data_IF_883970614434
#
_entry.id   IF_883970614434
#
_cell.length_a   1.000
_cell.length_b   1.000
_cell.length_c   1.000
_cell.angle_alpha   90.00
_cell.angle_beta   90.00
_cell.angle_gamma   90.00
#
_symmetry.space_group_name_H-M   'P 1'
#
loop_
_entity.id
_entity.type
_entity.pdbx_description
1 polymer ?
#
# COMPACT_ATOMS: atom_id res chain seq x y z
N UNK A 1 -8.52 19.02 7.66
CA UNK A 1 -8.86 17.85 7.46
C UNK A 1 -8.68 16.63 8.07
N UNK A 2 -9.75 16.18 9.13
CA UNK A 2 -9.78 15.09 9.96
C UNK A 2 -8.35 13.98 9.57
N UNK A 3 -7.81 14.21 11.20
CA UNK A 3 -6.11 12.99 10.99
C UNK A 3 -6.98 11.90 10.83
N UNK A 4 -6.72 10.77 9.99
CA UNK A 4 -7.27 9.61 10.04
C UNK A 4 -6.32 8.61 11.45
N UNK A 5 -6.80 8.48 12.50
CA UNK A 5 -6.73 8.27 13.58
C UNK A 5 -6.20 6.22 13.28
N UNK A 6 -4.84 5.87 13.25
CA UNK A 6 -4.87 4.87 13.06
C UNK A 6 -4.37 4.08 14.64
N UNK A 7 -5.12 4.69 15.75
CA UNK A 7 -4.50 4.42 16.97
C UNK A 7 -5.38 2.83 17.30
N UNK A 8 -4.07 1.95 17.64
CA UNK A 8 -4.55 0.38 18.01
C UNK A 8 -4.25 -0.63 16.60
N UNK A 9 -3.90 0.03 15.14
CA UNK A 9 -2.99 -0.66 14.50
C UNK A 9 -2.20 -1.66 14.92
N UNK A 10 -2.09 -2.79 14.67
CA UNK A 10 -0.97 -3.65 14.50
C UNK A 10 -0.51 -3.99 13.44
N UNK A 11 0.70 -3.10 13.26
CA UNK A 11 1.69 -3.56 12.40
C UNK A 11 2.72 -4.72 12.29
N UNK A 12 2.90 -5.50 11.37
CA UNK A 12 4.33 -6.37 11.52
C UNK A 12 5.20 -6.20 10.43
N UNK A 13 6.33 -5.19 10.74
CA UNK A 13 7.63 -5.11 10.17
C UNK A 13 8.35 -6.59 9.76
N UNK A 14 8.56 -6.78 8.35
CA UNK A 14 9.82 -7.99 8.01
C UNK A 14 10.77 -7.50 7.22
N UNK A 15 12.11 -7.56 7.56
CA UNK A 15 13.39 -7.18 7.00
C UNK A 15 13.59 -8.77 6.24
N UNK A 16 13.78 -8.31 4.42
CA UNK A 16 13.24 -9.98 4.27
C UNK A 16 14.98 -9.96 3.78
N UNK A 17 14.96 -11.57 4.01
CA UNK A 17 16.50 -12.08 3.63
C UNK A 17 16.53 -13.59 3.73
N UNK A 18 17.50 -14.51 2.85
CA UNK A 18 16.58 -15.65 3.05
C UNK A 18 17.60 -16.61 4.26
N UNK A 19 18.82 -15.59 4.44
CA UNK A 19 19.72 -16.56 5.58
C UNK A 19 18.83 -16.50 7.09
N UNK A 20 18.22 -14.75 7.27
CA UNK A 20 17.88 -14.58 7.73
C UNK A 20 16.80 -12.98 7.93
N UNK A 21 15.58 -13.59 8.47
CA UNK A 21 14.36 -12.51 8.15
C UNK A 21 13.60 -12.41 9.35
N UNK A 22 13.99 -11.18 9.96
CA UNK A 22 13.84 -10.32 10.51
C UNK A 22 12.56 -9.80 10.58
N UNK A 23 11.45 -10.64 11.82
CA UNK A 23 9.96 -10.53 12.11
C UNK A 23 9.77 -9.48 13.48
N UNK A 24 8.58 -8.03 13.34
CA UNK A 24 8.58 -7.46 14.17
C UNK A 24 7.10 -7.65 14.01
N UNK A 25 6.27 -6.95 15.47
CA UNK A 25 5.23 -6.38 15.43
C UNK A 25 4.79 -5.17 16.77
N UNK A 26 3.87 -3.66 15.77
CA UNK A 26 3.98 -3.10 16.77
C UNK A 26 2.98 -2.59 16.71
N UNK A 27 2.23 -2.03 17.86
CA UNK A 27 1.16 -1.36 17.97
C UNK A 27 1.17 0.54 17.72
N UNK A 28 0.03 1.14 16.77
CA UNK A 28 0.14 2.13 16.82
C UNK A 28 -0.46 2.82 18.05
N UNK A 29 -0.10 3.57 18.75
CA UNK A 29 -0.59 4.78 20.06
C UNK A 29 -1.05 5.97 19.39
N UNK A 30 -1.48 7.03 20.41
CA UNK A 30 -1.87 8.25 20.24
C UNK A 30 -0.94 8.74 19.46
N UNK A 31 -0.94 9.66 18.26
CA UNK A 31 -0.09 10.30 17.62
C UNK A 31 0.79 9.71 17.39
N UNK A 32 1.98 10.13 17.42
CA UNK A 32 3.24 8.67 17.18
C UNK A 32 3.97 8.12 17.97
N UNK A 33 3.13 8.28 19.05
CA UNK A 33 3.52 7.08 20.08
C UNK A 33 3.28 5.03 19.27
N UNK A 34 4.42 4.62 19.01
CA UNK A 34 4.35 2.91 19.07
C UNK A 34 4.80 2.40 20.15
N UNK A 35 3.99 1.28 20.36
CA UNK A 35 4.16 0.26 21.32
C UNK A 35 4.49 -0.92 20.55
N UNK A 36 6.27 -1.76 21.07
CA UNK A 36 6.77 -3.11 20.69
C UNK A 36 5.55 -4.20 21.64
N UNK A 37 5.20 -5.11 20.12
CA UNK A 37 4.43 -5.96 20.87
C UNK A 37 5.13 -7.67 20.54
N UNK A 38 5.87 -7.75 19.78
CA UNK A 38 6.99 -8.67 19.27
C UNK A 38 8.59 -8.52 18.19
N UNK A 39 9.10 -8.79 18.74
CA UNK A 39 10.53 -9.14 17.02
C UNK A 39 11.24 -10.19 17.45
N UNK A 40 11.64 -10.90 16.27
CA UNK A 40 12.14 -12.15 16.25
C UNK A 40 12.81 -12.01 14.83
N UNK A 41 13.76 -13.07 14.52
CA UNK A 41 14.18 -13.38 13.73
C UNK A 41 14.34 -14.82 13.45
N UNK A 42 13.94 -15.17 11.75
CA UNK A 42 14.10 -16.52 11.43
C UNK A 42 15.28 -16.98 10.84
N UNK A 43 15.72 -17.99 10.83
CA UNK A 43 16.78 -18.38 10.62
C UNK A 43 17.09 -19.80 9.49
N UNK A 44 17.13 -19.96 8.35
CA UNK A 44 17.05 -21.06 7.52
C UNK A 44 18.76 -21.37 7.23
N UNK A 45 19.03 -22.37 7.31
CA UNK A 45 20.42 -23.08 6.78
C UNK A 45 20.82 -22.65 5.52
N UNK A 46 21.85 -22.12 5.18
CA UNK A 46 22.41 -21.68 4.06
C UNK A 46 22.83 -22.62 3.13
N UNK A 47 23.33 -23.83 3.50
CA UNK A 47 23.55 -25.17 2.41
C UNK A 47 22.30 -25.78 2.53
N UNK A 48 21.12 -25.62 2.72
CA UNK A 48 20.04 -26.21 2.30
C UNK A 48 19.49 -25.38 1.18
N UNK A 49 18.64 -26.37 0.68
CA UNK A 49 17.95 -26.26 -0.81
C UNK A 49 17.15 -24.57 -0.94
N UNK A 50 16.75 -23.79 -1.73
CA UNK A 50 16.35 -22.85 -2.19
C UNK A 50 14.82 -23.27 -1.71
N UNK A 51 14.03 -24.11 -2.36
CA UNK A 51 12.79 -24.31 -1.70
C UNK A 51 12.70 -24.79 -0.43
N UNK A 52 13.33 -25.87 0.34
CA UNK A 52 13.17 -25.82 1.79
C UNK A 52 13.42 -24.37 2.78
N UNK A 53 14.21 -23.87 2.38
CA UNK A 53 14.30 -22.11 3.64
C UNK A 53 13.10 -21.32 2.77
N UNK A 54 12.71 -21.33 1.48
CA UNK A 54 11.08 -20.72 1.31
C UNK A 54 10.06 -21.34 2.05
N UNK A 55 9.71 -22.89 2.57
CA UNK A 55 9.19 -23.45 3.20
C UNK A 55 9.13 -22.86 4.45
N UNK A 56 10.61 -23.24 5.19
CA UNK A 56 10.65 -22.67 6.91
C UNK A 56 10.45 -21.06 6.28
N UNK A 57 10.83 -20.19 5.95
CA UNK A 57 10.13 -18.71 5.90
C UNK A 57 8.72 -18.67 6.06
N UNK A 58 8.03 -19.23 5.17
CA UNK A 58 6.55 -19.11 4.73
C UNK A 58 5.51 -19.86 6.04
N UNK A 59 6.49 -21.15 6.36
CA UNK A 59 5.48 -21.12 7.64
C UNK A 59 5.89 -20.41 9.29
N UNK A 60 6.81 -19.50 9.30
CA UNK A 60 7.27 -19.09 10.10
C UNK A 60 6.75 -17.41 10.01
N UNK A 61 6.45 -17.05 9.15
CA UNK A 61 5.53 -16.01 8.89
C UNK A 61 3.95 -16.31 9.07
N UNK A 62 3.33 -17.28 8.81
CA UNK A 62 2.21 -18.29 8.82
C UNK A 62 1.86 -18.02 10.46
N UNK A 63 3.04 -18.59 10.93
CA UNK A 63 2.91 -18.31 12.54
C UNK A 63 2.77 -17.27 13.44
N UNK A 64 3.83 -15.81 12.49
CA UNK A 64 3.54 -14.80 13.17
C UNK A 64 2.21 -14.03 12.66
N UNK A 65 1.68 -14.20 11.70
CA UNK A 65 0.55 -13.73 11.18
C UNK A 65 -0.82 -14.40 11.96
N UNK A 66 -0.79 -15.41 12.19
CA UNK A 66 -1.68 -16.12 12.96
C UNK A 66 -1.54 -15.68 14.30
N UNK A 67 -0.82 -16.00 15.01
CA UNK A 67 -0.23 -15.63 16.80
C UNK A 67 -0.51 -14.10 16.72
N UNK A 68 -0.48 -12.99 15.90
CA UNK A 68 0.01 -11.67 16.23
C UNK A 68 -1.16 -10.69 15.65
N UNK A 69 -1.98 -11.65 14.17
CA UNK A 69 -2.86 -10.92 13.78
C UNK A 69 -3.11 -9.52 13.73
N UNK A 70 -2.15 -8.86 12.43
CA UNK A 70 -1.25 -8.03 11.89
C UNK A 70 -2.21 -6.94 11.20
N UNK A 71 -3.14 -5.78 11.00
CA UNK A 71 -3.72 -5.12 10.14
C UNK A 71 -3.01 -5.27 9.21
N UNK A 72 -1.47 -4.93 8.96
CA UNK A 72 -0.73 -4.19 7.95
C UNK A 72 0.29 -5.05 7.68
N UNK A 73 1.25 -5.34 7.09
CA UNK A 73 2.62 -6.12 6.54
C UNK A 73 3.45 -4.68 5.59
N UNK A 74 4.09 -4.72 6.84
CA UNK A 74 5.03 -3.02 5.92
C UNK A 74 6.38 -4.36 5.53
N UNK A 75 6.63 -4.54 4.91
CA UNK A 75 8.27 -5.18 3.83
C UNK A 75 9.12 -3.73 2.82
N UNK A 76 10.49 -4.21 3.60
CA UNK A 76 11.62 -3.64 2.83
C UNK A 76 11.76 -3.91 0.93
N UNK A 77 11.49 -3.09 0.54
CA UNK A 77 11.34 -3.14 -1.03
C UNK A 77 13.47 -3.64 -0.86
N UNK A 78 13.27 -4.52 -1.90
CA UNK A 78 14.65 -4.48 -2.12
C UNK A 78 14.83 -3.70 -3.75
N UNK A 79 16.10 -2.80 -3.30
CA UNK A 79 16.31 -1.67 -4.17
C UNK A 79 18.00 -1.68 -4.26
N UNK A 80 18.91 -2.84 -4.28
CA UNK A 80 20.18 -3.28 -4.33
C UNK A 80 20.96 -3.34 -5.74
N UNK A 81 21.74 -2.68 -5.85
CA UNK A 81 22.56 -2.96 -7.36
C UNK A 81 23.76 -4.14 -7.29
N UNK A 82 23.27 -4.77 -6.28
CA UNK A 82 24.36 -6.08 -5.72
C UNK A 82 24.66 -7.65 -6.84
N UNK A 83 24.67 -8.46 -5.96
CA UNK A 83 24.82 -9.60 -7.20
C UNK A 83 23.29 -9.75 -7.51
N UNK A 84 23.03 -10.34 -8.48
CA UNK A 84 22.10 -10.92 -8.59
C UNK A 84 21.06 -11.69 -8.51
N UNK A 85 22.30 -12.92 -7.97
CA UNK A 85 21.57 -14.34 -7.60
C UNK A 85 21.37 -13.73 -6.23
N UNK A 86 22.00 -12.83 -5.16
CA UNK A 86 21.80 -12.69 -4.22
C UNK A 86 19.88 -11.73 -4.40
N UNK A 87 20.15 -10.90 -4.90
CA UNK A 87 18.69 -9.70 -5.23
C UNK A 87 17.47 -10.59 -5.57
N UNK A 88 17.48 -12.09 -6.40
CA UNK A 88 16.85 -12.75 -6.82
C UNK A 88 16.16 -13.96 -5.71
N UNK A 89 17.40 -14.37 -4.93
CA UNK A 89 17.35 -15.25 -3.75
C UNK A 89 16.27 -14.22 -2.53
N UNK A 90 16.52 -13.17 -2.33
CA UNK A 90 15.71 -12.40 -1.37
C UNK A 90 14.39 -12.03 -1.95
N UNK A 91 14.03 -11.60 -3.19
CA UNK A 91 13.02 -11.54 -4.20
C UNK A 91 11.89 -12.68 -3.69
N UNK A 92 12.77 -14.15 -4.30
CA UNK A 92 11.45 -15.42 -3.78
C UNK A 92 10.91 -15.60 -1.99
N UNK A 93 11.93 -15.31 -1.59
CA UNK A 93 11.96 -15.04 -0.60
C UNK A 93 10.45 -13.28 0.22
N UNK A 94 10.46 -12.53 -0.31
CA UNK A 94 9.50 -11.34 -0.24
C UNK A 94 8.18 -11.72 -0.64
N UNK A 95 8.28 -12.63 -2.06
CA UNK A 95 7.40 -13.53 -2.61
C UNK A 95 6.34 -14.29 -2.07
N UNK A 96 7.15 -15.13 -1.51
CA UNK A 96 6.49 -15.84 -0.01
C UNK A 96 6.15 -15.41 0.90
N UNK A 97 6.73 -14.45 1.20
CA UNK A 97 6.26 -13.36 2.61
C UNK A 97 4.62 -12.48 2.08
N UNK A 98 5.06 -12.26 0.79
CA UNK A 98 3.88 -11.51 0.44
C UNK A 98 2.12 -12.26 0.34
N UNK A 99 2.77 -13.12 -0.39
CA UNK A 99 1.35 -14.29 -0.66
C UNK A 99 0.97 -15.01 1.00
N UNK A 100 1.94 -15.02 1.74
CA UNK A 100 1.32 -15.32 2.97
C UNK A 100 0.58 -14.22 4.26
N UNK A 101 0.40 -13.11 3.59
CA UNK A 101 -0.40 -12.24 3.81
C UNK A 101 -1.14 -12.03 3.32
N UNK A 102 -0.92 -11.99 1.97
CA UNK A 102 -2.34 -11.97 0.64
C UNK A 102 -3.06 -13.41 1.19
N UNK A 103 -3.31 -14.08 1.38
CA UNK A 103 -4.20 -14.90 2.04
C UNK A 103 -5.26 -15.37 2.57
N UNK A 104 -4.75 -13.97 3.82
CA UNK A 104 -5.08 -13.84 4.79
C UNK A 104 -6.05 -12.38 4.53
N UNK A 105 -6.25 -11.85 3.59
CA UNK A 105 -6.48 -10.00 2.88
C UNK A 105 -5.49 -9.34 3.89
N UNK A 106 -4.56 -9.36 4.52
CA UNK A 106 -3.76 -8.34 4.72
C UNK A 106 -3.16 -7.34 3.86
N UNK A 107 -3.19 -6.28 4.01
CA UNK A 107 -2.59 -5.58 2.84
C UNK A 107 -1.04 -5.26 3.23
N UNK A 108 -0.34 -5.46 2.28
CA UNK A 108 1.33 -5.39 2.02
C UNK A 108 1.70 -3.92 1.58
N UNK A 109 2.42 -3.28 2.34
CA UNK A 109 3.21 -2.20 1.62
C UNK A 109 4.82 -2.35 2.20
N UNK A 110 5.18 -1.92 0.80
CA UNK A 110 6.96 -2.03 0.59
C UNK A 110 7.15 -0.48 0.50
N UNK A 111 8.52 -0.40 2.07
CA UNK A 111 9.15 0.89 1.76
C UNK A 111 10.40 0.59 1.49
N UNK A 112 11.06 1.51 0.94
CA UNK A 112 12.53 1.53 0.46
C UNK A 112 13.56 1.82 1.37
N UNK A 113 14.71 1.57 2.16
CA UNK A 113 15.78 2.26 2.69
C UNK A 113 15.72 3.33 3.39
N UNK A 114 15.37 4.53 2.15
CA UNK A 114 16.02 5.77 2.15
C UNK A 114 14.34 6.28 3.02
N UNK A 115 13.52 5.37 2.66
CA UNK A 115 12.07 5.87 3.00
C UNK A 115 12.06 5.64 4.82
N UNK A 116 12.43 4.21 5.14
CA UNK A 116 12.43 4.00 6.31
C UNK A 116 13.31 5.00 7.39
N UNK A 117 14.77 5.33 6.41
CA UNK A 117 15.66 6.17 7.19
C UNK A 117 15.07 7.72 7.08
N UNK A 118 14.05 8.03 6.34
CA UNK A 118 13.69 9.54 6.26
C UNK A 118 12.89 9.61 7.33
N UNK A 119 11.74 8.70 7.73
CA UNK A 119 10.81 8.31 8.49
C UNK A 119 11.50 8.47 9.80
N UNK A 120 12.00 8.28 10.28
CA UNK A 120 12.75 7.57 11.49
C UNK A 120 13.59 8.57 12.02
N UNK A 121 14.68 9.01 11.48
CA UNK A 121 15.76 9.90 11.55
C UNK A 121 15.29 11.40 11.08
N UNK A 122 14.98 11.36 10.16
CA UNK A 122 14.94 12.61 9.26
C UNK A 122 15.72 12.87 8.05
N UNK A 123 16.62 11.90 7.98
CA UNK A 123 17.52 12.36 6.77
C UNK A 123 17.79 10.49 6.18
N UNK A 124 17.24 10.46 4.67
CA UNK A 124 17.01 9.44 3.90
C UNK A 124 18.97 8.90 4.01
N UNK A 125 20.18 9.21 4.83
CA UNK A 125 21.65 8.38 4.93
C UNK A 125 21.45 8.29 6.00
N UNK A 126 20.81 7.97 7.13
CA UNK A 126 21.55 7.34 8.57
C UNK A 126 21.98 6.18 8.65
N UNK A 127 23.12 6.18 9.11
CA UNK A 127 24.11 4.89 9.64
C UNK A 127 23.02 3.90 10.66
N UNK A 128 23.33 2.27 10.36
CA UNK A 128 22.92 1.36 11.26
C UNK A 128 22.37 1.61 12.20
N UNK A 129 24.16 2.39 13.30
CA UNK A 129 23.70 2.64 14.69
C UNK A 129 23.10 3.62 15.04
N UNK A 130 22.79 4.40 14.26
CA UNK A 130 21.71 6.05 14.19
C UNK A 130 20.45 5.71 14.27
N UNK A 131 20.18 4.52 13.65
CA UNK A 131 18.46 3.91 13.13
C UNK A 131 18.31 2.90 14.42
N UNK A 132 19.21 2.26 14.72
CA UNK A 132 19.15 1.18 15.61
C UNK A 132 18.88 2.35 17.43
N UNK A 133 19.93 3.42 17.50
CA UNK A 133 19.76 4.19 18.56
C UNK A 133 18.15 4.84 18.77
N UNK A 134 17.82 5.48 17.64
CA UNK A 134 16.64 5.94 17.39
C UNK A 134 15.17 4.94 17.81
N UNK A 135 15.24 3.78 16.97
CA UNK A 135 14.36 2.63 17.33
C UNK A 135 14.28 2.10 18.64
N UNK A 136 15.40 2.04 19.59
CA UNK A 136 15.72 2.07 20.92
C UNK A 136 14.48 3.17 21.28
N UNK A 137 14.94 4.16 21.34
CA UNK A 137 14.63 5.73 22.28
C UNK A 137 13.14 5.83 21.42
N UNK A 138 12.19 5.35 20.83
CA UNK A 138 11.16 5.47 19.85
C UNK A 138 10.23 4.92 20.68
N UNK A 139 10.92 3.46 20.56
CA UNK A 139 9.93 2.20 21.68
C UNK A 139 9.98 2.21 22.78
N UNK A 140 11.05 2.84 23.28
CA UNK A 140 11.15 3.01 25.21
C UNK A 140 12.21 1.98 25.52
N UNK A 141 12.94 1.14 24.33
CA UNK A 141 13.57 0.11 25.12
C UNK A 141 14.73 0.49 25.74
N UNK A 142 14.49 -1.13 26.96
CA UNK A 142 16.13 -0.82 28.11
C UNK A 142 17.52 -0.48 27.05
N UNK A 143 17.01 -1.51 26.02
CA UNK A 143 18.11 -1.57 25.70
C UNK A 143 18.02 -2.47 24.25
N UNK A 144 19.33 -1.53 23.14
CA UNK A 144 19.58 -1.58 21.57
C UNK A 144 18.37 -3.51 21.34
N UNK A 145 17.67 -3.31 20.27
CA UNK A 145 17.21 -4.97 19.76
C UNK A 145 18.40 -5.48 18.98
N UNK A 146 18.43 -6.81 19.51
CA UNK A 146 19.53 -7.61 18.79
C UNK A 146 18.46 -8.91 18.67
N UNK A 147 19.19 -9.50 17.18
CA UNK A 147 20.36 -8.97 16.38
C UNK A 147 20.05 -7.95 15.78
N UNK A 148 20.69 -7.49 15.02
CA UNK A 148 20.56 -6.48 13.78
C UNK A 148 19.29 -6.72 12.95
N UNK A 149 19.25 -7.73 12.82
CA UNK A 149 17.96 -7.50 12.07
C UNK A 149 16.47 -7.26 12.37
N UNK A 150 16.42 -7.71 13.95
CA UNK A 150 15.23 -7.22 14.39
C UNK A 150 15.23 -5.25 14.92
N UNK A 151 16.16 -4.99 14.84
CA UNK A 151 16.15 -3.58 14.42
C UNK A 151 15.16 -2.77 13.47
N UNK A 152 15.87 -3.45 12.14
CA UNK A 152 15.67 -3.36 10.98
C UNK A 152 14.03 -3.70 10.78
N UNK A 153 13.44 -4.42 11.05
CA UNK A 153 12.46 -5.33 10.62
C UNK A 153 11.34 -4.19 11.94
N UNK A 154 11.79 -3.62 12.86
CA UNK A 154 11.00 -2.65 13.89
C UNK A 154 11.16 -1.46 13.53
N UNK A 155 12.01 -0.62 12.51
CA UNK A 155 11.79 0.20 11.78
C UNK A 155 11.09 0.29 11.04
N UNK A 156 11.03 -1.07 10.41
CA UNK A 156 9.83 -1.21 9.06
C UNK A 156 8.31 -1.00 9.45
N UNK A 157 8.11 -1.42 10.55
CA UNK A 157 6.56 -1.22 11.15
C UNK A 157 6.80 -0.05 12.22
N UNK A 158 7.31 0.81 12.73
CA UNK A 158 7.58 2.14 12.89
C UNK A 158 7.42 3.09 11.55
N UNK A 159 7.76 2.98 10.80
CA UNK A 159 8.06 3.62 9.50
C UNK A 159 6.56 3.86 8.88
N UNK A 160 5.83 2.95 8.80
CA UNK A 160 4.55 2.53 8.64
C UNK A 160 3.88 3.08 9.43
N UNK A 161 3.64 2.92 10.93
CA UNK A 161 2.75 3.53 11.51
C UNK A 161 3.00 5.42 11.07
N UNK A 162 4.15 5.92 10.85
CA UNK A 162 3.94 7.18 11.11
C UNK A 162 4.00 7.96 9.54
N UNK A 163 3.33 6.63 8.49
CA UNK A 163 3.64 6.72 6.89
C UNK A 163 2.34 6.67 7.13
N UNK A 164 1.49 5.85 7.72
CA UNK A 164 0.17 5.42 7.47
C UNK A 164 -1.14 6.41 6.96
N UNK A 165 -0.99 7.32 8.19
CA UNK A 165 -2.04 8.63 7.95
C UNK A 165 -1.54 9.67 6.57
N UNK A 166 -0.83 9.59 6.27
CA UNK A 166 -0.45 10.12 5.26
C UNK A 166 -0.67 9.69 3.75
N UNK A 167 -0.61 7.63 3.68
CA UNK A 167 -1.02 7.16 2.71
C UNK A 167 -2.38 7.13 2.67
N UNK A 168 -3.16 7.15 3.53
CA UNK A 168 -4.85 7.19 3.67
C UNK A 168 -5.33 7.78 3.24
N UNK A 169 -4.65 9.33 4.00
CA UNK A 169 -4.87 10.96 3.71
C UNK A 169 -5.14 10.79 1.99
N UNK A 170 -3.74 10.77 1.19
CA UNK A 170 -3.73 11.11 0.07
C UNK A 170 -4.69 10.07 -1.18
N UNK A 171 -5.04 8.60 -0.74
CA UNK A 171 -5.68 7.50 -1.18
C UNK A 171 -6.86 7.87 -1.37
N UNK A 172 -7.55 8.42 0.11
CA UNK A 172 -9.21 9.71 0.00
C UNK A 172 -9.05 10.86 -1.28
N UNK A 173 -7.91 11.56 -1.07
CA UNK A 173 -8.36 12.72 -2.06
C UNK A 173 -8.43 12.53 -3.31
N UNK A 174 -7.65 11.05 -3.70
CA UNK A 174 -7.03 10.73 -4.96
C UNK A 174 -8.68 10.11 -5.50
N UNK A 175 -9.27 9.36 -4.47
CA UNK A 175 -10.17 8.56 -4.39
C UNK A 175 -11.41 9.97 -4.78
N UNK A 176 -11.45 11.03 -4.13
CA UNK A 176 -12.29 12.12 -4.42
C UNK A 176 -12.72 12.83 -5.67
N UNK A 177 -11.14 12.57 -5.96
CA UNK A 177 -10.86 13.58 -7.17
C UNK A 177 -11.20 12.63 -8.62
N UNK A 178 -11.00 11.68 -8.39
CA UNK A 178 -11.23 10.25 -9.61
C UNK A 178 -12.92 10.29 -9.44
N UNK A 179 -13.72 10.50 -8.37
CA UNK A 179 -15.24 10.21 -8.43
C UNK A 179 -15.79 11.68 -8.86
N UNK A 180 -15.19 12.53 -8.63
CA UNK A 180 -15.43 14.05 -9.48
C UNK A 180 -15.51 13.90 -10.90
N UNK A 181 -14.40 13.55 -11.35
CA UNK A 181 -13.41 13.77 -12.84
C UNK A 181 -14.75 12.60 -13.35
N UNK A 182 -15.13 11.54 -12.88
CA UNK A 182 -16.20 11.06 -13.47
C UNK A 182 -17.66 11.00 -13.42
N UNK A 183 -18.08 11.94 -12.85
CA UNK A 183 -18.91 12.73 -12.52
C UNK A 183 -18.98 13.62 -13.16
N UNK A 184 -18.24 14.34 -13.43
CA UNK A 184 -18.35 15.66 -14.23
C UNK A 184 -18.39 14.68 -16.03
N UNK A 185 -17.27 14.23 -16.33
CA UNK A 185 -17.53 13.88 -17.45
C UNK A 185 -18.76 13.50 -17.81
N UNK A 186 -19.63 12.54 -17.09
CA UNK A 186 -21.10 11.64 -16.56
C UNK A 186 -21.93 13.00 -17.60
N UNK A 187 -21.76 13.93 -16.58
CA UNK A 187 -22.75 15.67 -16.69
C UNK A 187 -22.36 15.90 -18.35
N UNK A 188 -21.06 16.33 -18.57
CA UNK A 188 -20.93 16.69 -20.20
C UNK A 188 -21.31 15.50 -21.22
N UNK A 189 -21.05 14.59 -21.17
CA UNK A 189 -21.69 13.46 -21.72
C UNK A 189 -23.18 13.64 -22.32
N UNK A 190 -24.01 13.77 -20.89
CA UNK A 190 -25.60 13.65 -21.09
C UNK A 190 -25.98 15.25 -21.84
N UNK A 191 -25.29 16.41 -21.58
CA UNK A 191 -25.10 17.47 -21.90
C UNK A 191 -25.06 17.33 -23.53
N UNK A 192 -24.43 16.51 -23.82
CA UNK A 192 -23.85 16.57 -25.34
C UNK A 192 -24.80 15.78 -25.95
N UNK A 193 -24.80 14.41 -25.52
CA UNK A 193 -26.45 13.54 -25.86
C UNK A 193 -27.63 14.90 -26.03
N UNK A 194 -27.73 15.27 -25.21
CA UNK A 194 -29.53 16.41 -25.25
C UNK A 194 -29.46 17.41 -26.18
N UNK A 195 -28.22 17.66 -26.30
CA UNK A 195 -27.87 18.71 -27.42
C UNK A 195 -28.13 18.34 -28.80
N UNK A 196 -27.03 16.97 -29.49
CA UNK A 196 -27.37 16.12 -30.42
C UNK A 196 -28.67 15.88 -30.53
N UNK A 197 -29.46 15.51 -29.83
CA UNK A 197 -31.11 15.06 -29.57
C UNK A 197 -31.62 16.24 -29.79
N UNK A 198 -31.80 17.36 -29.70
CA UNK A 198 -32.30 18.90 -29.96
C UNK A 198 -31.46 18.79 -31.27
N UNK A 199 -30.27 18.90 -31.72
CA UNK A 199 -29.83 19.97 -32.80
C UNK A 199 -29.04 18.41 -33.89
N UNK A 200 -30.03 17.43 -34.24
CA UNK A 200 -29.47 16.50 -35.23
C UNK A 200 -28.57 17.07 -36.21
N UNK A 201 -27.27 16.77 -36.43
CA UNK A 201 -26.23 17.25 -37.22
C UNK A 201 -25.29 16.12 -38.32
N UNK A 202 -26.71 15.24 -38.46
CA UNK A 202 -26.21 14.50 -39.56
C UNK A 202 -27.24 14.87 -40.78
N UNK A 203 -27.14 14.37 -42.42
CA UNK A 203 -28.04 14.36 -43.45
C UNK A 203 -28.71 13.58 -43.28
N UNK A 204 -28.71 12.19 -42.26
CA UNK A 204 -29.86 11.50 -42.13
C UNK A 204 -30.80 11.82 -41.30
N UNK A 205 -30.42 12.55 -39.79
CA UNK A 205 -31.23 12.56 -39.30
C UNK A 205 -32.08 13.87 -39.58
N UNK A 206 -31.60 14.87 -40.20
CA UNK A 206 -32.32 16.08 -40.87
C UNK A 206 -33.40 15.78 -41.71
N UNK A 207 -32.93 14.94 -42.37
CA UNK A 207 -34.17 14.15 -43.53
C UNK A 207 -35.34 13.73 -42.74
N UNK A 208 -35.27 12.97 -41.36
CA UNK A 208 -35.61 12.07 -40.63
C UNK A 208 -36.80 13.63 -39.79
N UNK A 209 -36.21 14.27 -39.32
CA UNK A 209 -36.67 15.33 -38.48
C UNK A 209 -37.68 16.21 -39.46
N UNK A 210 -37.27 16.67 -41.02
CA UNK A 210 -38.12 16.67 -42.01
C UNK A 210 -39.28 16.01 -42.44
N UNK A 211 -39.38 15.11 -42.53
CA UNK A 211 -40.56 14.31 -42.86
C UNK A 211 -41.42 14.12 -41.62
N UNK A 212 -41.26 14.66 -40.37
CA UNK A 212 -42.07 14.40 -39.22
C UNK A 212 -42.65 15.67 -39.30
N UNK A 213 -41.97 17.08 -39.77
CA UNK A 213 -42.34 18.41 -39.90
C UNK A 213 -43.50 18.21 -41.41
N UNK A 214 -43.16 17.91 -42.11
CA UNK A 214 -44.24 17.55 -43.16
C UNK A 214 -45.51 16.65 -43.28
N UNK A 215 -45.66 16.03 -42.04
CA UNK A 215 -46.66 15.40 -41.98
C UNK A 215 -48.00 16.17 -41.13
N UNK A 216 -48.03 17.24 -40.71
CA UNK A 216 -49.18 18.19 -41.00
C UNK A 216 -49.87 19.22 -41.64
N UNK A 217 -50.42 18.88 -42.88
CA UNK A 217 -50.97 19.94 -43.56
C UNK A 217 -52.43 19.41 -43.51
N UNK A 218 -53.55 19.76 -42.78
CA UNK A 218 -54.86 20.11 -42.94
C UNK A 218 -55.29 21.30 -41.62
N UNK A 219 -55.50 22.72 -42.19
CA UNK A 219 -56.61 23.39 -41.33
C UNK A 219 -56.56 24.53 -41.20
N UNK A 220 -56.29 25.54 -42.32
CA UNK A 220 -56.22 26.59 -42.44
C UNK A 220 -56.40 26.97 -43.84
N UNK A 221 -57.69 26.94 -44.56
CA UNK A 221 -58.25 27.87 -45.40
C UNK A 221 -59.80 27.12 -44.87
N UNK A 222 -60.82 28.45 -44.56
CA UNK A 222 -62.33 28.48 -45.21
C UNK A 222 -62.87 29.32 -44.30
N UNK A 223 -63.00 30.96 -45.51
CA UNK A 223 -63.88 31.85 -45.47
C UNK A 223 -63.86 32.68 -43.53
#
# INVERSE_FOLDING_TARGET
MPVVSIEGMRVMGIDPGLTRCGLSVVQAGRGRSVIPVAVGVVRTPSDSDIAHRLLELSEAANDWLDQYQPDVVAIERIFERGNVSTVMNTAHGVGVLMLAAAQRGIDVHLYTPSEVKKAISGNGRADKKQMTAMITRILGLTEAPKPADAADALALAVCHCWRAPLLITNREAEARAQAQSRHQRGILGQAKQAHHSKHPTTPEELRAQLQTQHLNPRGAWRR
#
